data_IF_248032506354
#
_entry.id   IF_248032506354
#
_cell.length_a   1.000
_cell.length_b   1.000
_cell.length_c   1.000
_cell.angle_alpha   90.00
_cell.angle_beta   90.00
_cell.angle_gamma   90.00
#
_symmetry.space_group_name_H-M   'P 1'
#
loop_
_entity.id
_entity.type
_entity.pdbx_description
1 polymer ?
#
# COMPACT_ATOMS: atom_id res chain seq x y z
N UNK A 1 24.54 -5.99 -22.07
CA UNK A 1 23.16 -6.87 -22.75
C UNK A 1 22.59 -6.81 -21.12
N UNK A 2 21.59 -5.75 -21.08
CA UNK A 2 20.41 -5.90 -19.36
C UNK A 2 19.75 -7.32 -19.66
N UNK A 3 19.80 -7.87 -18.50
CA UNK A 3 18.65 -8.94 -18.59
C UNK A 3 17.76 -8.95 -18.76
N UNK A 4 17.00 -9.37 -20.00
CA UNK A 4 15.82 -9.11 -20.34
C UNK A 4 14.99 -9.71 -19.19
N UNK A 5 13.94 -9.02 -18.99
CA UNK A 5 12.94 -9.17 -17.73
C UNK A 5 12.30 -10.94 -18.07
N UNK A 6 11.85 -11.77 -17.16
CA UNK A 6 11.70 -13.26 -17.50
C UNK A 6 9.88 -13.06 -18.11
N UNK A 7 9.60 -13.67 -19.07
CA UNK A 7 8.54 -13.27 -19.61
C UNK A 7 7.20 -13.88 -18.04
N UNK A 8 7.69 -14.22 -17.23
CA UNK A 8 6.75 -14.68 -16.16
C UNK A 8 6.41 -13.19 -15.41
N UNK A 9 7.15 -12.31 -15.47
CA UNK A 9 7.14 -11.12 -14.85
C UNK A 9 6.78 -10.02 -15.74
N UNK A 10 6.84 -10.14 -16.65
CA UNK A 10 6.38 -9.07 -17.92
C UNK A 10 4.94 -9.53 -17.49
N UNK A 11 4.37 -10.90 -17.37
CA UNK A 11 2.95 -11.25 -17.49
C UNK A 11 2.01 -10.57 -16.30
N UNK A 12 3.65 -10.91 -15.27
CA UNK A 12 2.64 -9.87 -14.19
C UNK A 12 2.58 -8.90 -14.09
N UNK A 13 3.57 -8.02 -14.50
CA UNK A 13 3.12 -6.43 -14.16
C UNK A 13 2.25 -5.72 -15.39
N UNK A 14 1.94 -6.75 -16.60
CA UNK A 14 0.83 -5.92 -17.75
C UNK A 14 -0.68 -6.63 -17.00
N UNK A 15 -0.41 -7.48 -16.23
CA UNK A 15 -1.47 -8.24 -15.11
C UNK A 15 -1.78 -7.19 -14.29
N UNK A 16 -1.09 -6.83 -13.35
CA UNK A 16 -1.61 -6.06 -12.39
C UNK A 16 -1.60 -4.60 -12.89
N UNK A 17 -0.89 -3.86 -13.68
CA UNK A 17 -1.46 -2.55 -14.27
C UNK A 17 -3.48 -3.25 -14.97
N UNK A 18 -3.45 -3.87 -15.63
CA UNK A 18 -4.63 -4.07 -16.18
C UNK A 18 -5.76 -4.24 -15.11
N UNK A 19 -5.82 -5.15 -14.12
CA UNK A 19 -6.11 -5.07 -13.52
C UNK A 19 -6.73 -4.07 -12.03
N UNK A 20 -6.13 -3.08 -12.23
CA UNK A 20 -6.32 -1.90 -11.46
C UNK A 20 -6.82 -1.10 -12.63
N UNK A 21 -6.19 -0.60 -13.96
CA UNK A 21 -6.89 0.20 -14.55
C UNK A 21 -8.53 0.27 -15.19
N UNK A 22 -8.74 -1.64 -14.90
CA UNK A 22 -10.37 -1.40 -15.50
C UNK A 22 -10.72 -2.96 -14.64
N UNK A 23 -10.49 -3.06 -13.69
CA UNK A 23 -10.78 -4.69 -12.70
C UNK A 23 -10.27 -5.93 -13.60
N UNK A 24 -10.47 -6.91 -12.57
CA UNK A 24 -10.20 -7.92 -12.87
C UNK A 24 -11.36 -8.61 -13.63
N UNK A 25 -12.43 -8.35 -13.83
CA UNK A 25 -13.64 -8.66 -14.67
C UNK A 25 -13.33 -8.05 -15.98
N UNK A 26 -13.08 -6.96 -16.42
CA UNK A 26 -12.65 -6.09 -17.40
C UNK A 26 -11.88 -6.22 -18.00
N UNK A 27 -11.01 -7.04 -17.78
CA UNK A 27 -9.12 -7.79 -18.09
C UNK A 27 -8.99 -9.02 -18.85
N UNK A 28 -9.31 -9.09 -20.27
CA UNK A 28 -9.35 -10.70 -20.84
C UNK A 28 -7.49 -10.70 -20.65
N UNK A 29 -7.29 -12.28 -21.06
CA UNK A 29 -6.40 -13.14 -21.04
C UNK A 29 -5.62 -12.44 -22.70
N UNK A 30 -6.39 -12.28 -23.08
CA UNK A 30 -5.39 -11.39 -24.71
C UNK A 30 -4.83 -9.95 -24.15
N UNK A 31 -5.99 -9.42 -23.88
CA UNK A 31 -5.19 -8.46 -23.29
C UNK A 31 -3.71 -8.23 -22.62
N UNK A 32 -3.67 -9.36 -21.45
CA UNK A 32 -2.85 -9.24 -20.89
C UNK A 32 -1.57 -9.79 -21.68
N UNK A 33 -1.65 -11.03 -22.48
CA UNK A 33 -0.83 -11.56 -23.42
C UNK A 33 -0.33 -10.63 -24.18
N UNK A 34 -1.12 -9.61 -24.97
CA UNK A 34 -0.86 -8.81 -25.83
C UNK A 34 0.13 -7.78 -25.01
N UNK A 35 -0.22 -6.97 -24.26
CA UNK A 35 0.69 -5.81 -23.18
C UNK A 35 1.48 -6.73 -22.67
N UNK A 36 2.10 -7.97 -22.80
CA UNK A 36 3.00 -8.50 -21.91
C UNK A 36 4.00 -9.10 -23.04
N UNK A 37 3.95 -8.58 -24.32
CA UNK A 37 4.36 -8.93 -25.63
C UNK A 37 4.78 -10.78 -25.68
N UNK A 38 3.33 -11.00 -26.15
CA UNK A 38 2.80 -12.11 -26.65
C UNK A 38 1.72 -12.15 -27.49
N UNK A 39 1.55 -13.00 -28.06
CA UNK A 39 0.64 -13.35 -28.88
C UNK A 39 -0.82 -13.64 -28.47
N UNK A 40 -1.90 -12.67 -29.00
CA UNK A 40 -2.94 -12.66 -27.97
C UNK A 40 -4.15 -14.04 -28.43
N UNK A 41 -4.79 -14.41 -27.19
CA UNK A 41 -4.98 -15.70 -27.57
C UNK A 41 -4.32 -17.13 -28.15
N UNK A 42 -3.16 -17.35 -27.73
CA UNK A 42 -2.39 -17.97 -28.10
C UNK A 42 -2.04 -19.22 -26.96
N UNK A 43 -2.74 -18.53 -25.44
CA UNK A 43 -2.13 -19.53 -24.56
C UNK A 43 -0.92 -19.26 -23.63
N UNK A 44 -0.15 -18.45 -24.26
CA UNK A 44 1.01 -17.99 -23.68
C UNK A 44 1.04 -17.72 -22.15
N UNK A 45 0.12 -17.25 -21.76
CA UNK A 45 -0.34 -16.90 -20.43
C UNK A 45 -0.10 -17.99 -19.41
N UNK A 46 -1.06 -19.47 -20.22
CA UNK A 46 -1.19 -20.25 -19.73
C UNK A 46 0.40 -21.38 -19.08
N UNK A 47 0.82 -20.91 -19.74
CA UNK A 47 2.30 -21.80 -19.46
C UNK A 47 2.74 -21.42 -18.03
N UNK A 48 2.95 -19.65 -17.70
CA UNK A 48 3.04 -19.34 -16.51
C UNK A 48 1.82 -19.57 -15.32
N UNK A 49 0.83 -19.04 -15.74
CA UNK A 49 -0.33 -18.92 -14.19
C UNK A 49 -1.30 -19.81 -15.56
N UNK A 50 -1.76 -21.06 -14.43
CA UNK A 50 -3.35 -22.01 -14.46
C UNK A 50 -4.36 -20.95 -15.01
N UNK A 51 -4.23 -20.12 -14.05
CA UNK A 51 -5.79 -19.41 -14.18
C UNK A 51 -5.33 -17.91 -14.12
N UNK A 52 -6.28 -17.03 -15.16
CA UNK A 52 -6.19 -15.68 -14.25
C UNK A 52 -6.04 -15.38 -12.85
N UNK A 53 -7.07 -15.96 -12.47
CA UNK A 53 -7.37 -15.72 -10.83
C UNK A 53 -5.70 -16.31 -10.33
N UNK A 54 -4.98 -17.05 -10.19
CA UNK A 54 -3.98 -17.42 -10.06
C UNK A 54 -2.94 -16.97 -10.28
N UNK A 55 -3.00 -15.99 -11.68
CA UNK A 55 -2.00 -14.81 -11.82
C UNK A 55 -2.29 -13.33 -11.14
N UNK A 56 -3.58 -13.20 -10.98
CA UNK A 56 -3.93 -12.25 -9.62
C UNK A 56 -3.57 -12.25 -8.34
N UNK A 57 -3.80 -13.43 -7.44
CA UNK A 57 -2.91 -14.14 -6.47
C UNK A 57 -1.34 -13.75 -6.40
N UNK A 58 -0.66 -14.31 -7.49
CA UNK A 58 0.81 -13.77 -7.27
C UNK A 58 1.26 -13.15 -7.32
N UNK A 59 0.42 -12.05 -8.63
CA UNK A 59 0.77 -10.21 -8.75
C UNK A 59 0.87 -9.52 -7.11
N UNK A 60 -0.61 -10.42 -6.27
CA UNK A 60 -0.98 -9.39 -5.30
C UNK A 60 0.29 -10.02 -4.02
N UNK A 61 0.21 -11.28 -4.11
CA UNK A 61 1.43 -12.04 -3.24
C UNK A 61 3.14 -11.46 -3.37
N UNK A 62 3.34 -11.09 -4.81
CA UNK A 62 4.68 -9.99 -5.35
C UNK A 62 4.59 -9.27 -4.42
N UNK A 63 3.93 -8.25 -4.51
CA UNK A 63 3.91 -7.14 -4.30
C UNK A 63 4.22 -6.49 -2.99
N UNK A 64 2.91 -7.97 -1.91
CA UNK A 64 2.92 -8.17 -0.52
C UNK A 64 4.38 -7.87 -0.18
N UNK A 65 5.53 -9.38 -0.64
CA UNK A 65 6.38 -9.39 -0.24
C UNK A 65 7.29 -8.19 -0.44
N UNK A 66 6.77 -7.36 -1.59
CA UNK A 66 7.80 -6.40 -1.76
C UNK A 66 7.50 -5.48 -0.29
N UNK A 67 6.36 -4.94 -0.03
CA UNK A 67 6.14 -4.43 1.15
C UNK A 67 6.99 -4.70 2.38
N UNK A 68 6.39 -6.05 2.54
CA UNK A 68 7.31 -6.49 3.74
C UNK A 68 9.21 -6.02 4.04
N UNK A 69 9.94 -6.28 2.82
CA UNK A 69 10.89 -6.30 2.62
C UNK A 69 11.70 -4.48 2.81
N UNK A 70 10.47 -3.66 2.84
CA UNK A 70 10.61 -2.31 3.43
C UNK A 70 10.31 -1.79 4.86
N UNK A 71 9.39 -2.93 4.99
CA UNK A 71 9.52 -2.55 6.80
C UNK A 71 10.68 -2.48 7.54
N UNK A 72 11.50 -3.28 7.06
CA UNK A 72 12.79 -3.47 8.07
C UNK A 72 13.63 -1.90 7.79
N UNK A 73 13.28 -1.20 7.20
CA UNK A 73 13.46 0.05 6.83
C UNK A 73 13.08 1.20 8.21
N UNK A 74 11.49 1.14 8.14
CA UNK A 74 10.97 1.81 8.98
C UNK A 74 10.72 1.46 10.53
N UNK A 75 11.14 0.48 11.39
CA UNK A 75 11.83 -0.01 12.33
C UNK A 75 13.45 0.68 12.91
N UNK A 76 14.53 0.50 11.68
CA UNK A 76 15.34 1.35 12.06
C UNK A 76 15.16 2.76 12.24
N UNK A 77 13.82 3.10 11.49
CA UNK A 77 13.21 5.19 12.11
C UNK A 77 12.80 5.38 13.60
N UNK A 78 12.67 4.12 14.16
CA UNK A 78 12.29 4.13 15.24
C UNK A 78 13.53 4.53 16.70
N UNK A 79 13.48 5.26 17.14
CA UNK A 79 14.67 5.21 18.27
C UNK A 79 15.75 6.35 18.39
N UNK A 80 15.30 7.34 17.31
CA UNK A 80 16.21 8.89 17.35
C UNK A 80 15.92 9.14 18.72
N UNK A 81 14.93 8.92 19.28
CA UNK A 81 14.58 10.14 20.63
C UNK A 81 14.42 11.32 20.47
N UNK A 82 13.99 11.88 18.80
CA UNK A 82 12.75 13.54 18.67
C UNK A 82 11.77 12.86 18.24
N UNK A 83 10.33 12.88 18.51
CA UNK A 83 8.84 12.21 18.41
C UNK A 83 8.79 13.17 17.16
N UNK A 84 8.94 14.56 17.05
CA UNK A 84 8.63 14.99 15.36
C UNK A 84 9.57 15.11 14.59
N UNK A 85 11.31 14.42 14.56
CA UNK A 85 11.30 13.78 13.44
C UNK A 85 10.98 11.99 12.68
N UNK A 86 10.92 11.61 14.37
CA UNK A 86 10.29 10.40 14.15
C UNK A 86 8.93 9.63 13.39
N UNK A 87 7.89 11.25 13.85
CA UNK A 87 6.45 11.10 12.51
C UNK A 87 6.75 11.41 11.74
N UNK A 88 7.64 12.61 11.34
CA UNK A 88 7.70 12.96 9.93
C UNK A 88 8.24 11.98 9.09
N UNK A 89 9.32 11.27 9.51
CA UNK A 89 9.88 9.87 9.03
C UNK A 89 8.62 9.19 8.31
N UNK A 90 8.13 8.40 9.72
CA UNK A 90 6.99 7.76 9.76
C UNK A 90 6.08 7.88 8.30
N UNK A 91 5.56 9.32 8.79
CA UNK A 91 4.37 10.04 7.60
C UNK A 91 5.05 9.95 6.18
N UNK A 92 6.63 10.63 6.12
CA UNK A 92 6.78 10.40 4.62
C UNK A 92 7.04 9.07 4.06
N UNK A 93 7.31 7.83 4.76
CA UNK A 93 7.87 6.27 4.50
C UNK A 93 6.58 5.81 4.38
N UNK A 94 5.42 6.13 4.97
CA UNK A 94 4.15 5.09 4.42
C UNK A 94 3.63 6.42 3.25
N UNK A 95 3.35 7.35 3.38
CA UNK A 95 3.25 8.12 1.62
C UNK A 95 3.86 7.92 0.63
N UNK A 96 5.17 7.50 0.70
CA UNK A 96 6.17 6.94 -0.53
C UNK A 96 5.72 5.58 -0.92
N UNK A 97 5.40 4.59 0.04
CA UNK A 97 4.89 3.03 0.49
C UNK A 97 3.38 3.03 -0.43
N UNK A 98 2.70 4.13 0.04
CA UNK A 98 1.52 4.09 -0.75
C UNK A 98 1.20 3.75 -2.04
N UNK A 99 2.71 6.02 -2.74
CA UNK A 99 2.86 5.95 -4.25
C UNK A 99 3.14 4.52 -4.59
N UNK A 100 4.15 4.02 -4.21
CA UNK A 100 4.83 2.91 -4.95
C UNK A 100 4.15 1.60 -4.94
N UNK A 101 3.01 1.48 -4.49
CA UNK A 101 1.88 0.51 -4.85
C UNK A 101 0.45 0.80 -4.80
N UNK A 102 0.35 1.98 -5.87
CA UNK A 102 -0.78 2.60 -6.26
C UNK A 102 -1.73 1.77 -6.83
N UNK A 103 -0.85 0.97 -7.93
CA UNK A 103 -1.82 -0.26 -8.09
C UNK A 103 -1.89 -1.43 -7.53
N UNK A 104 -1.32 -1.83 -6.45
CA UNK A 104 -2.16 -2.52 -5.66
C UNK A 104 -3.39 -2.11 -4.56
N UNK A 105 -3.27 -1.18 -4.27
CA UNK A 105 -4.11 -0.48 -3.48
C UNK A 105 -5.46 -0.02 -4.40
N UNK A 106 -5.16 0.10 -5.69
CA UNK A 106 -6.54 0.51 -6.46
C UNK A 106 -6.96 -1.16 -6.68
N UNK A 107 -6.48 -2.38 -6.70
CA UNK A 107 -7.07 -3.52 -6.90
C UNK A 107 -7.71 -4.07 -5.32
N UNK A 108 -6.98 -3.46 -4.69
CA UNK A 108 -7.73 -4.11 -3.91
C UNK A 108 -9.04 -3.12 -3.16
N UNK A 109 -9.05 -2.22 -3.21
CA UNK A 109 -10.21 -1.30 -3.17
C UNK A 109 -11.34 -1.96 -4.30
N UNK A 110 -10.94 -1.84 -5.62
CA UNK A 110 -11.68 -2.43 -6.55
C UNK A 110 -12.78 -3.62 -6.36
N UNK A 111 -11.63 -4.36 -5.98
CA UNK A 111 -12.01 -6.06 -5.81
C UNK A 111 -12.32 -6.39 -4.23
N UNK A 112 -11.99 -5.64 -3.43
CA UNK A 112 -12.64 -6.19 -2.35
C UNK A 112 -14.12 -6.00 -1.76
N UNK A 113 -15.35 -4.91 -3.33
CA UNK A 113 -16.90 -5.44 -3.07
C UNK A 113 -16.73 -6.42 -4.09
N UNK A 114 -16.19 -6.87 -5.29
CA UNK A 114 -16.46 -7.82 -6.04
C UNK A 114 -16.56 -8.75 -5.96
N UNK A 115 -15.48 -8.85 -5.45
CA UNK A 115 -14.90 -10.53 -5.00
C UNK A 115 -13.80 -10.41 -3.92
N UNK A 116 -14.30 -10.05 -2.65
CA UNK A 116 -13.81 -10.19 -1.32
C UNK A 116 -12.83 -11.55 -1.30
N UNK A 117 -13.25 -12.54 -1.51
CA UNK A 117 -12.32 -14.03 -1.42
C UNK A 117 -10.63 -14.01 -1.72
N UNK A 118 -10.40 -13.13 -3.24
CA UNK A 118 -9.25 -12.83 -3.70
C UNK A 118 -8.79 -11.98 -2.84
N UNK A 119 -8.76 -10.64 -2.28
CA UNK A 119 -8.19 -9.73 -1.91
C UNK A 119 -8.36 -9.90 -0.09
N UNK A 120 -9.16 -10.93 0.51
CA UNK A 120 -9.71 -10.43 2.00
C UNK A 120 -7.66 -10.53 2.44
N UNK A 121 -7.19 -11.79 2.52
CA UNK A 121 -6.31 -12.15 2.93
C UNK A 121 -4.99 -11.31 2.87
N UNK A 122 -4.91 -10.45 1.95
CA UNK A 122 -3.95 -9.66 1.48
C UNK A 122 -4.27 -7.99 2.11
N UNK A 123 -5.94 -7.67 2.62
CA UNK A 123 -6.07 -6.59 2.66
C UNK A 123 -5.99 -6.50 4.14
N UNK A 124 -6.32 -8.13 4.92
CA UNK A 124 -6.29 -8.40 6.10
C UNK A 124 -4.42 -8.42 6.45
N UNK A 125 -3.79 -8.71 5.47
CA UNK A 125 -2.27 -8.97 6.00
C UNK A 125 -1.68 -7.24 5.85
N UNK A 126 -2.03 -6.15 4.76
CA UNK A 126 -1.38 -5.32 4.15
C UNK A 126 -1.55 -4.27 5.66
N UNK A 127 -3.27 -4.15 6.33
CA UNK A 127 -3.83 -3.51 7.25
C UNK A 127 -3.27 -3.88 8.54
N UNK A 128 -3.45 -5.14 8.74
CA UNK A 128 -3.00 -5.51 10.28
C UNK A 128 -1.68 -5.06 10.50
N UNK A 129 -0.54 -5.26 9.34
CA UNK A 129 0.69 -5.25 9.87
C UNK A 129 1.55 -3.89 10.02
N UNK A 130 0.66 -3.00 8.86
CA UNK A 130 1.02 -1.36 9.13
C UNK A 130 0.15 -0.86 10.55
N UNK A 131 -0.35 -1.03 10.60
CA UNK A 131 -1.03 -0.45 12.00
C UNK A 131 -0.80 -1.21 13.35
N UNK A 132 -0.49 -2.67 13.76
CA UNK A 132 -0.06 -3.36 14.84
C UNK A 132 1.46 -2.70 15.13
N UNK A 133 2.30 -2.45 14.07
CA UNK A 133 3.86 -1.67 13.79
C UNK A 133 3.63 -0.25 14.29
N UNK A 134 2.98 0.20 13.74
CA UNK A 134 2.50 1.80 14.70
C UNK A 134 2.04 1.69 15.88
N UNK A 135 0.98 1.10 15.92
CA UNK A 135 0.77 0.77 17.23
C UNK A 135 1.47 0.39 18.16
N UNK A 136 2.78 -0.84 18.22
CA UNK A 136 3.89 -0.89 18.45
C UNK A 136 5.06 -0.12 19.09
N UNK A 137 4.79 1.11 18.34
CA UNK A 137 5.93 2.07 18.86
C UNK A 137 5.29 3.01 19.08
N UNK A 138 4.03 3.77 19.02
CA UNK A 138 2.99 4.32 20.16
C UNK A 138 3.19 4.50 21.57
N UNK A 139 3.19 2.74 21.31
CA UNK A 139 3.26 2.17 22.82
C UNK A 139 5.20 2.25 23.75
N UNK A 140 6.06 2.00 22.60
CA UNK A 140 7.17 1.76 23.02
C UNK A 140 8.00 3.01 22.94
N UNK A 141 8.05 3.45 21.91
CA UNK A 141 8.96 4.89 21.89
C UNK A 141 8.13 5.98 22.12
N UNK A 142 6.54 6.08 22.14
CA UNK A 142 5.82 7.70 22.52
C UNK A 142 4.94 7.20 23.72
N UNK A 143 4.98 6.02 24.72
CA UNK A 143 4.60 6.12 25.65
C UNK A 143 3.15 5.76 25.68
N UNK A 144 2.28 6.05 24.91
CA UNK A 144 1.05 5.74 24.50
C UNK A 144 0.30 4.75 25.15
N UNK A 145 -0.98 5.02 26.47
CA UNK A 145 -1.21 3.70 26.44
C UNK A 145 -1.80 2.41 25.77
N UNK A 146 -2.62 1.39 26.20
CA UNK A 146 -2.46 0.59 25.37
C UNK A 146 -4.31 0.81 24.89
N UNK A 147 -5.12 0.77 25.73
CA UNK A 147 -6.16 1.29 25.59
C UNK A 147 -6.37 2.45 24.36
N UNK A 148 -5.93 3.42 24.15
CA UNK A 148 -5.29 4.69 23.44
C UNK A 148 -4.53 4.52 21.44
N UNK A 149 -3.68 3.66 22.09
CA UNK A 149 -2.66 3.48 21.30
C UNK A 149 -3.14 2.70 19.41
N UNK A 150 -4.26 1.95 19.44
CA UNK A 150 -4.98 1.62 18.63
C UNK A 150 -5.73 2.66 18.40
N UNK A 151 -6.60 3.63 18.78
CA UNK A 151 -7.45 4.63 18.37
C UNK A 151 -6.49 5.29 18.14
N UNK A 152 -5.64 5.72 18.29
CA UNK A 152 -4.33 7.12 17.46
C UNK A 152 -3.43 6.43 16.32
N UNK A 153 -3.75 4.80 16.57
CA UNK A 153 -2.74 4.73 15.53
C UNK A 153 -3.68 4.63 13.79
N UNK A 154 -5.51 4.39 14.35
CA UNK A 154 -5.85 4.38 13.15
C UNK A 154 -6.79 5.37 13.05
N UNK A 155 -6.36 6.78 13.81
CA UNK A 155 -6.78 8.15 13.30
C UNK A 155 -5.40 8.74 12.00
N UNK A 156 -4.10 8.21 12.85
CA UNK A 156 -3.03 9.42 12.49
C UNK A 156 -2.39 8.26 10.87
N UNK A 157 -2.78 6.75 10.63
CA UNK A 157 -2.37 6.06 9.47
C UNK A 157 -3.78 6.38 8.55
N UNK A 158 -5.11 6.20 9.03
CA UNK A 158 -6.40 6.84 8.29
C UNK A 158 -6.39 8.10 7.91
N UNK A 159 -5.42 9.12 8.20
CA UNK A 159 -5.26 10.64 7.46
C UNK A 159 -4.46 9.77 6.22
N UNK A 160 -3.14 9.68 6.70
CA UNK A 160 -2.34 9.08 5.91
C UNK A 160 -2.85 8.58 4.49
N UNK A 161 -3.57 7.65 4.74
CA UNK A 161 -4.37 6.89 3.76
C UNK A 161 -5.75 7.52 2.84
N UNK A 162 -6.11 8.02 3.89
CA UNK A 162 -6.69 9.08 2.66
C UNK A 162 -6.72 9.59 2.28
N UNK A 163 -5.73 10.63 2.15
CA UNK A 163 -5.45 11.87 1.18
C UNK A 163 -4.47 11.63 0.19
N UNK A 164 -3.95 9.69 0.33
CA UNK A 164 -3.54 9.18 -1.17
C UNK A 164 -4.57 8.80 -1.68
N UNK A 165 -5.55 7.88 -1.30
CA UNK A 165 -6.90 7.52 -1.89
C UNK A 165 -7.58 8.41 -3.03
N UNK A 166 -7.55 9.79 -2.03
CA UNK A 166 -8.28 11.03 -2.41
C UNK A 166 -7.07 11.08 -3.71
N UNK A 167 -6.32 11.79 -3.57
CA UNK A 167 -5.00 12.13 -4.84
C UNK A 167 -5.02 11.04 -5.95
N UNK A 168 -4.60 9.74 -5.22
CA UNK A 168 -4.19 8.93 -6.18
C UNK A 168 -5.29 7.96 -6.91
N UNK A 169 -6.45 7.04 -6.05
CA UNK A 169 -7.60 6.72 -6.91
C UNK A 169 -8.83 7.87 -7.40
N UNK A 170 -9.11 8.80 -6.52
CA UNK A 170 -10.11 9.63 -6.82
C UNK A 170 -9.92 10.89 -7.87
N UNK A 171 -8.45 11.13 -8.13
CA UNK A 171 -7.94 12.26 -8.67
C UNK A 171 -8.33 13.17 -8.74
N UNK A 172 -8.95 13.34 -7.10
CA UNK A 172 -9.35 14.35 -6.36
C UNK A 172 -8.19 15.02 -5.41
N UNK A 173 -8.06 16.12 -5.42
CA UNK A 173 -7.01 16.97 -3.96
C UNK A 173 -8.46 17.56 -3.41
N UNK A 174 -8.50 17.23 -1.57
CA UNK A 174 -9.45 17.63 -1.40
C UNK A 174 -9.57 19.32 -1.18
N UNK A 175 -8.25 19.91 -1.48
CA UNK A 175 -7.88 21.70 -1.29
C UNK A 175 -6.61 22.05 -2.03
N UNK A 176 -5.82 20.83 -3.11
CA UNK A 176 -4.87 21.20 -3.91
C UNK A 176 -3.08 21.24 -2.53
N UNK A 177 -3.60 20.73 -1.43
CA UNK A 177 -2.54 20.87 -0.19
C UNK A 177 -1.28 19.97 -0.92
N UNK A 178 0.04 20.38 -0.86
CA UNK A 178 0.89 19.53 -1.23
C UNK A 178 1.82 18.56 0.18
N UNK A 179 2.42 17.51 -0.25
CA UNK A 179 2.76 16.83 0.91
C UNK A 179 3.66 17.00 1.73
N UNK A 180 4.39 18.41 1.46
CA UNK A 180 5.27 18.62 2.47
C UNK A 180 4.30 19.26 3.70
N UNK A 181 3.56 20.33 3.53
CA UNK A 181 2.54 20.71 3.98
C UNK A 181 1.60 19.76 5.38
N UNK A 182 0.91 18.91 3.93
CA UNK A 182 0.19 17.78 4.81
C UNK A 182 0.89 17.08 5.79
N UNK A 183 2.21 16.61 5.30
CA UNK A 183 3.50 15.88 6.63
C UNK A 183 3.48 16.57 8.15
N UNK A 184 3.69 18.27 7.59
CA UNK A 184 3.72 19.26 8.87
C UNK A 184 2.41 19.39 9.37
N UNK A 185 1.27 19.31 8.94
CA UNK A 185 0.34 19.25 9.67
C UNK A 185 -0.06 18.34 10.40
N UNK A 186 0.11 16.91 9.65
CA UNK A 186 -0.29 15.80 10.28
C UNK A 186 0.84 15.69 11.76
N UNK A 187 2.21 15.45 11.52
CA UNK A 187 3.09 16.00 12.71
C UNK A 187 2.65 16.42 13.60
N UNK A 188 2.41 18.11 13.37
CA UNK A 188 1.62 18.92 14.50
C UNK A 188 0.64 18.30 15.57
N UNK A 189 -0.21 17.32 14.76
CA UNK A 189 -1.47 16.94 14.89
C UNK A 189 -1.22 15.52 15.96
N UNK A 190 -0.37 14.63 15.63
CA UNK A 190 0.41 13.24 15.83
C UNK A 190 0.74 14.02 17.46
N UNK A 191 1.88 15.17 17.56
CA UNK A 191 2.38 15.50 18.26
C UNK A 191 1.29 15.74 19.33
N UNK A 192 0.77 16.66 19.22
CA UNK A 192 -0.40 17.36 20.14
C UNK A 192 -1.51 16.46 20.80
N UNK A 193 -1.50 15.13 19.93
CA UNK A 193 -2.36 13.93 20.50
C UNK A 193 -1.33 13.20 21.80
N UNK A 194 0.11 13.16 21.22
CA UNK A 194 0.80 11.92 22.04
C UNK A 194 1.23 13.15 23.04
N UNK A 195 1.30 14.09 23.17
CA UNK A 195 1.73 14.87 24.40
C UNK A 195 0.43 15.55 25.35
N UNK A 196 0.85 15.54 26.61
CA UNK A 196 -0.79 15.73 27.63
C UNK A 196 -0.53 17.35 27.66
N UNK A 197 -1.97 17.63 27.57
CA UNK A 197 -2.07 18.78 27.87
C UNK A 197 -1.49 19.36 29.41
N UNK A 198 -0.62 20.29 29.54
CA UNK A 198 -0.35 20.53 31.01
C UNK A 198 -1.31 21.28 31.53
N UNK A 199 -1.88 20.67 32.56
CA UNK A 199 -3.48 21.39 32.87
C UNK A 199 -2.54 22.43 34.00
#
# INVERSE_FOLDING_TARGET
>A
MTPSTPTRDRILDAAMRLFGEQGYRGTSVAQIERAAGLTPGAGGLYHHFRTKEALLRAGIERNLNRLDALRDIRRVLGGLGDLRAELTLSARYVLAELDGEEELLRIMLTEARSRPEIVEDAVRQLVNTTFTEFTAWLRESAGVPEERAAAVASVGLGALFSSRVMSGLLKVSPVGVDDETFVATWVEMMHRMLTPEES
#
